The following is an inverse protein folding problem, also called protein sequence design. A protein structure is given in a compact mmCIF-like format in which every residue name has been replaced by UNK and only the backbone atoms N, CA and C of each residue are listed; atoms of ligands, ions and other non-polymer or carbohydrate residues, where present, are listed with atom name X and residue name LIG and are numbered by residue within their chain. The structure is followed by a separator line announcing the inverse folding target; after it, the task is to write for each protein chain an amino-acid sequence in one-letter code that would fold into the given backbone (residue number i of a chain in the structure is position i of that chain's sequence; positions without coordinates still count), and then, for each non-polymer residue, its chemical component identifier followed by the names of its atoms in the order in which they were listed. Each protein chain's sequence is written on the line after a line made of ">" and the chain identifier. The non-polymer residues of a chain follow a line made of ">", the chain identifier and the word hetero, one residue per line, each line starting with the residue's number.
data_IF_393693271259
#
_entry.id   IF_393693271259
#
_cell.length_a   1.000
_cell.length_b   1.000
_cell.length_c   1.000
_cell.angle_alpha   90.00
_cell.angle_beta   90.00
_cell.angle_gamma   90.00
#
_symmetry.space_group_name_H-M   'P 1'
#
loop_
_entity.id
_entity.type
_entity.pdbx_description
1 polymer ?
#
# COMPACT_ATOMS: atom_id res chain seq x y z
N UNK A 1 17.26 -16.60 -34.95
CA UNK A 1 17.76 -15.75 -34.08
C UNK A 1 16.70 -16.12 -32.25
N UNK A 2 17.08 -17.10 -31.41
CA UNK A 2 16.58 -16.95 -30.68
C UNK A 2 15.97 -15.70 -29.73
N UNK A 3 15.18 -15.41 -29.65
CA UNK A 3 14.21 -14.23 -28.76
C UNK A 3 14.69 -15.32 -27.46
N UNK A 4 15.89 -14.48 -26.70
CA UNK A 4 16.35 -14.38 -25.37
C UNK A 4 15.13 -13.29 -24.18
N UNK A 5 14.50 -14.43 -24.23
CA UNK A 5 13.22 -13.59 -23.51
C UNK A 5 13.97 -12.58 -22.34
N UNK A 6 13.17 -11.45 -22.31
CA UNK A 6 14.52 -10.88 -21.27
C UNK A 6 13.94 -10.93 -20.09
N UNK A 7 14.64 -11.66 -19.02
CA UNK A 7 14.49 -11.38 -17.77
C UNK A 7 13.85 -10.84 -17.21
N UNK A 8 12.66 -10.73 -16.25
CA UNK A 8 11.84 -9.64 -15.28
C UNK A 8 12.75 -9.18 -14.31
N UNK A 9 13.24 -8.03 -14.50
CA UNK A 9 14.58 -7.16 -13.31
C UNK A 9 13.21 -6.65 -12.44
N UNK A 10 13.76 -7.85 -11.09
CA UNK A 10 12.97 -7.37 -9.99
C UNK A 10 13.72 -7.08 -8.69
N UNK A 11 13.08 -6.22 -7.82
CA UNK A 11 13.51 -5.16 -6.26
C UNK A 11 12.83 -5.98 -5.65
N UNK A 12 13.40 -6.11 -4.19
CA UNK A 12 12.17 -6.58 -3.19
C UNK A 12 12.65 -5.65 -1.73
N UNK A 13 11.68 -5.44 -1.09
CA UNK A 13 12.32 -4.45 0.26
C UNK A 13 11.31 -4.93 1.04
N UNK A 14 12.08 -5.96 2.41
CA UNK A 14 11.11 -6.52 3.57
C UNK A 14 12.06 -6.00 4.26
N UNK A 15 11.75 -5.37 5.45
CA UNK A 15 12.15 -5.10 6.91
C UNK A 15 12.38 -5.98 7.44
N UNK A 16 11.43 -7.53 7.52
CA UNK A 16 12.02 -8.42 7.99
C UNK A 16 12.87 -9.61 7.22
N UNK A 17 14.54 -9.93 7.23
CA UNK A 17 15.21 -10.14 6.96
C UNK A 17 15.07 -11.90 6.50
N UNK A 18 14.63 -12.60 7.26
CA UNK A 18 14.29 -14.08 7.06
C UNK A 18 13.00 -14.32 6.11
N UNK A 19 12.14 -13.49 6.04
CA UNK A 19 10.84 -12.84 5.05
C UNK A 19 11.52 -12.64 3.72
N UNK A 20 12.33 -12.14 3.49
CA UNK A 20 13.12 -11.12 2.42
C UNK A 20 14.11 -12.30 2.05
N UNK A 21 14.53 -13.02 2.46
CA UNK A 21 15.48 -14.18 2.37
C UNK A 21 14.64 -15.02 1.68
N UNK A 22 13.86 -15.60 2.14
CA UNK A 22 12.54 -17.12 1.47
C UNK A 22 12.30 -16.58 0.35
N UNK A 23 11.61 -15.45 0.09
CA UNK A 23 10.85 -14.90 -0.51
C UNK A 23 12.11 -14.62 -2.09
N UNK A 24 13.15 -14.28 -2.38
CA UNK A 24 14.34 -14.67 -2.89
C UNK A 24 14.48 -15.11 -3.37
N UNK A 25 14.97 -16.73 -2.54
CA UNK A 25 15.44 -17.69 -3.22
C UNK A 25 14.44 -18.13 -3.77
N UNK A 26 12.57 -18.39 -3.40
CA UNK A 26 11.52 -19.01 -4.28
C UNK A 26 11.80 -17.94 -5.52
N UNK A 27 12.31 -16.96 -5.59
CA UNK A 27 11.30 -16.33 -6.85
C UNK A 27 13.16 -16.30 -8.11
N UNK A 28 14.33 -16.34 -7.05
CA UNK A 28 15.19 -17.04 -8.16
C UNK A 28 15.32 -18.23 -8.79
N UNK A 29 14.60 -19.30 -8.88
CA UNK A 29 14.27 -20.59 -8.94
C UNK A 29 13.61 -20.47 -9.95
N UNK A 30 12.91 -19.62 -10.57
CA UNK A 30 11.90 -18.66 -11.80
C UNK A 30 13.17 -18.04 -13.34
N UNK A 31 13.18 -19.06 -14.03
CA UNK A 31 14.15 -18.96 -15.20
C UNK A 31 14.04 -17.54 -15.54
N UNK A 32 12.78 -16.89 -16.17
CA UNK A 32 12.62 -15.64 -16.30
C UNK A 32 12.47 -14.62 -15.66
N UNK A 33 12.73 -14.89 -13.95
CA UNK A 33 13.15 -13.43 -13.21
C UNK A 33 14.56 -13.12 -12.65
N UNK A 34 14.89 -11.99 -12.79
CA UNK A 34 15.87 -11.75 -12.47
C UNK A 34 16.05 -10.65 -10.96
N UNK A 35 16.51 -11.37 -10.07
CA UNK A 35 15.96 -10.28 -8.63
C UNK A 35 17.92 -9.19 -8.73
N UNK A 36 17.76 -8.30 -9.33
CA UNK A 36 18.46 -7.13 -9.18
C UNK A 36 19.23 -6.92 -7.52
N UNK A 37 18.25 -6.54 -7.07
CA UNK A 37 18.72 -6.13 -5.43
C UNK A 37 17.51 -7.07 -4.38
N UNK A 38 17.86 -7.31 -2.85
CA UNK A 38 16.77 -7.26 -1.98
C UNK A 38 17.13 -6.21 -0.81
N UNK A 39 16.68 -5.68 0.05
CA UNK A 39 16.99 -4.31 0.56
C UNK A 39 15.77 -4.68 2.25
N UNK A 40 16.54 -3.89 3.10
CA UNK A 40 15.55 -3.91 4.63
C UNK A 40 15.74 -2.54 5.17
N UNK A 41 16.44 -1.80 3.92
CA UNK A 41 16.14 -0.27 4.54
C UNK A 41 15.64 0.59 3.09
N UNK A 42 15.07 1.55 3.42
CA UNK A 42 14.43 2.49 2.59
C UNK A 42 15.35 3.33 1.43
N UNK A 43 16.20 3.97 2.92
CA UNK A 43 17.05 4.82 1.44
C UNK A 43 18.10 3.97 1.12
N UNK A 44 18.60 2.93 1.46
CA UNK A 44 19.70 1.64 0.43
C UNK A 44 18.55 1.65 -0.93
N UNK A 45 17.70 1.06 -0.84
CA UNK A 45 16.50 1.15 -2.02
C UNK A 45 16.25 2.43 -2.65
N UNK A 46 16.12 3.18 -2.48
CA UNK A 46 16.21 4.56 -3.12
C UNK A 46 17.58 5.07 -3.72
N UNK A 47 18.75 4.68 -3.30
CA UNK A 47 19.95 5.20 -4.13
C UNK A 47 19.78 4.04 -5.18
N UNK A 48 19.63 2.36 -4.96
CA UNK A 48 20.00 1.77 -5.78
C UNK A 48 18.69 1.42 -7.09
N UNK A 49 17.31 2.49 -7.17
CA UNK A 49 16.69 2.70 -8.14
C UNK A 49 16.96 4.02 -8.76
N UNK A 50 18.02 4.96 -8.53
CA UNK A 50 18.49 5.79 -9.56
C UNK A 50 19.33 5.25 -10.12
N UNK A 51 20.16 4.46 -9.90
CA UNK A 51 21.36 3.80 -10.54
C UNK A 51 20.98 2.76 -11.81
N UNK A 52 19.22 2.11 -11.34
CA UNK A 52 19.62 0.88 -11.90
C UNK A 52 18.35 0.66 -12.78
N UNK A 53 17.85 -0.19 -14.00
CA UNK A 53 16.82 -0.66 -14.38
C UNK A 53 16.53 -1.48 -13.68
N UNK A 54 14.91 -1.44 -13.59
CA UNK A 54 13.99 -2.26 -12.55
C UNK A 54 13.05 -2.13 -13.27
N UNK A 55 11.81 -3.46 -13.67
CA UNK A 55 10.53 -3.67 -13.69
C UNK A 55 9.73 -3.78 -12.89
N UNK A 56 10.05 -4.08 -11.84
CA UNK A 56 9.13 -4.47 -10.88
C UNK A 56 9.80 -4.36 -10.06
N UNK A 57 9.19 -3.50 -8.61
CA UNK A 57 9.21 -3.34 -7.35
C UNK A 57 8.52 -4.28 -6.37
N UNK A 58 8.96 -5.03 -5.41
CA UNK A 58 8.12 -6.08 -4.35
C UNK A 58 8.79 -5.46 -3.21
N UNK A 59 7.61 -4.48 -2.51
CA UNK A 59 7.50 -3.84 -1.00
C UNK A 59 6.35 -4.15 -0.24
N UNK A 60 7.24 -4.85 0.90
CA UNK A 60 6.16 -4.60 1.80
C UNK A 60 5.39 -3.09 2.54
N UNK A 61 4.05 -3.75 3.12
CA UNK A 61 3.19 -2.04 3.34
C UNK A 61 4.04 -0.95 4.48
N UNK A 62 4.25 -2.36 4.99
CA UNK A 62 5.03 -1.56 6.64
C UNK A 62 5.94 -2.18 7.08
N UNK A 63 6.86 -0.89 6.64
CA UNK A 63 8.37 -1.10 6.86
C UNK A 63 8.46 -0.37 8.48
N UNK A 64 9.65 -0.90 8.83
CA UNK A 64 10.56 -0.35 10.01
C UNK A 64 10.08 1.42 10.55
N UNK A 65 10.56 1.92 9.13
CA UNK A 65 10.85 3.47 9.24
C UNK A 65 9.51 4.00 8.20
N UNK A 66 9.02 3.72 7.47
CA UNK A 66 8.13 4.27 6.50
C UNK A 66 7.10 3.42 6.08
N UNK A 67 5.71 3.72 5.88
CA UNK A 67 4.85 3.00 5.21
C UNK A 67 4.78 2.84 3.61
N UNK A 68 4.31 1.80 3.40
CA UNK A 68 4.86 1.48 1.94
C UNK A 68 4.03 3.11 0.87
N UNK A 69 2.86 3.41 1.43
CA UNK A 69 2.55 3.99 0.38
C UNK A 69 3.19 5.81 0.40
N UNK A 70 3.67 6.03 1.51
CA UNK A 70 4.76 6.87 1.50
C UNK A 70 6.22 6.88 0.03
N UNK A 71 6.22 5.19 0.76
CA UNK A 71 7.67 4.75 -0.34
C UNK A 71 7.00 4.85 -1.83
N UNK A 72 5.93 4.38 -2.11
CA UNK A 72 4.87 4.57 -3.36
C UNK A 72 5.08 5.91 -3.79
N UNK A 73 4.77 6.89 -3.09
CA UNK A 73 4.67 8.79 -3.63
C UNK A 73 5.83 8.80 -3.69
N UNK A 74 7.16 8.45 -2.61
CA UNK A 74 8.51 9.03 -2.71
C UNK A 74 9.06 8.94 -4.22
N UNK A 75 8.95 7.49 -4.68
CA UNK A 75 9.30 6.46 -5.78
C UNK A 75 8.39 6.98 -7.40
N UNK A 76 7.38 7.77 -7.38
CA UNK A 76 6.70 8.28 -7.98
C UNK A 76 6.89 9.87 -8.54
N UNK A 77 7.50 10.54 -7.35
CA UNK A 77 7.96 11.94 -7.44
C UNK A 77 9.42 12.29 -7.85
N UNK A 78 9.80 11.34 -6.98
CA UNK A 78 11.83 11.49 -7.23
C UNK A 78 12.53 10.79 -8.15
N UNK A 79 12.01 9.39 -8.63
CA UNK A 79 12.63 8.08 -9.16
C UNK A 79 12.14 7.88 -10.64
N UNK A 80 11.00 7.30 -10.68
CA UNK A 80 10.10 6.52 -11.72
C UNK A 80 9.09 6.57 -11.18
N UNK A 81 7.99 7.39 -12.16
CA UNK A 81 6.83 7.53 -12.01
C UNK A 81 6.39 5.60 -12.66
N UNK A 82 7.05 5.45 -13.90
CA UNK A 82 6.51 4.71 -14.49
C UNK A 82 6.76 3.12 -13.75
N UNK A 83 7.55 3.08 -12.23
CA UNK A 83 8.12 1.80 -11.72
C UNK A 83 6.84 0.78 -11.38
N UNK A 84 6.93 -0.26 -11.89
CA UNK A 84 5.82 -0.99 -11.58
C UNK A 84 5.85 -1.57 -10.12
N UNK A 85 4.83 -0.74 -9.33
CA UNK A 85 4.95 -1.78 -7.62
C UNK A 85 3.88 -2.83 -7.63
N UNK A 86 4.57 -3.34 -6.95
CA UNK A 86 3.36 -4.70 -5.92
C UNK A 86 3.78 -4.70 -4.66
N UNK A 87 2.60 -3.94 -3.70
CA UNK A 87 2.58 -4.09 -2.66
C UNK A 87 2.06 -5.56 -2.36
N UNK A 88 3.02 -5.52 -0.76
CA UNK A 88 2.47 -7.46 0.20
C UNK A 88 1.97 -6.45 1.71
N UNK A 89 1.19 -7.52 2.02
CA UNK A 89 1.03 -7.24 3.45
C UNK A 89 0.51 -8.26 4.33
N UNK A 90 0.56 -8.30 5.17
CA UNK A 90 -0.35 -9.44 6.37
C UNK A 90 -1.27 -8.86 6.85
N UNK A 91 -1.98 -7.83 6.34
CA UNK A 91 -3.28 -7.12 6.90
C UNK A 91 -3.61 -6.75 5.79
N UNK A 92 -4.97 -7.52 5.20
CA UNK A 92 -5.48 -6.97 3.89
C UNK A 92 -6.70 -6.19 4.55
N UNK A 93 -6.99 -5.20 4.19
CA UNK A 93 -8.29 -4.31 4.40
C UNK A 93 -8.69 -4.04 2.75
N UNK A 94 -9.94 -3.83 2.66
CA UNK A 94 -10.36 -3.04 1.60
C UNK A 94 -9.78 -2.06 0.82
N UNK A 95 -9.93 -1.36 2.11
CA UNK A 95 -9.90 0.00 1.91
C UNK A 95 -8.50 0.30 1.96
N UNK A 96 -7.45 -0.16 2.44
CA UNK A 96 -5.73 0.04 1.99
C UNK A 96 -5.58 -0.82 0.32
N UNK A 97 -6.10 -1.21 0.33
CA UNK A 97 -6.37 -1.96 -1.27
C UNK A 97 -6.93 -1.20 -2.33
N UNK A 98 -7.92 -0.58 -2.18
CA UNK A 98 -8.45 0.55 -3.18
C UNK A 98 -7.07 1.63 -2.74
N UNK A 99 -6.73 2.01 -1.78
CA UNK A 99 -5.58 3.26 -1.53
C UNK A 99 -4.11 2.82 -2.41
N UNK A 100 -4.25 2.02 -2.52
CA UNK A 100 -2.86 1.34 -3.47
C UNK A 100 -3.43 1.46 -4.97
N UNK A 101 -4.58 1.46 -5.38
CA UNK A 101 -4.57 1.12 -6.52
C UNK A 101 -4.90 2.88 -7.22
N UNK A 102 -5.60 3.57 -6.58
CA UNK A 102 -5.62 4.90 -6.89
C UNK A 102 -4.16 5.85 -6.71
N UNK A 103 -3.21 5.03 -5.69
CA UNK A 103 -1.70 5.68 -6.04
C UNK A 103 -0.84 4.88 -6.89
N UNK A 104 -1.76 4.33 -8.15
CA UNK A 104 -1.08 3.63 -9.47
C UNK A 104 -0.04 2.25 -8.64
N UNK A 105 -0.59 1.61 -7.75
CA UNK A 105 0.22 0.31 -7.38
C UNK A 105 -0.49 -0.74 -8.39
N UNK A 106 0.25 -1.28 -9.04
CA UNK A 106 -0.50 -2.73 -9.92
C UNK A 106 -0.82 -3.84 -9.54
N UNK A 107 -0.29 -3.94 -7.97
CA UNK A 107 -0.99 -4.80 -7.56
C UNK A 107 -0.65 -5.14 -5.92
N UNK A 108 -1.94 -5.49 -5.21
CA UNK A 108 -1.69 -6.27 -4.13
C UNK A 108 -1.87 -7.18 -3.19
N UNK A 109 -1.02 -7.93 -2.64
CA UNK A 109 -1.13 -9.16 -2.44
C UNK A 109 -1.41 -9.79 -0.95
N UNK A 110 -1.90 -10.46 -0.42
CA UNK A 110 -1.34 -10.89 1.07
C UNK A 110 0.21 -11.94 1.24
N UNK A 111 0.41 -11.24 2.81
CA UNK A 111 1.82 -12.20 2.93
C UNK A 111 1.85 -13.78 2.98
N UNK A 112 0.09 -14.43 2.97
CA UNK A 112 0.06 -15.47 2.77
C UNK A 112 -0.25 -16.22 1.96
N UNK A 113 -0.17 -15.25 1.07
CA UNK A 113 -0.30 -15.80 -0.62
C UNK A 113 0.38 -16.67 -0.82
N UNK A 114 0.33 -17.69 -1.78
CA UNK A 114 1.12 -18.44 -1.88
C UNK A 114 2.54 -17.88 -3.49
N UNK A 115 3.37 -18.53 -3.45
CA UNK A 115 4.54 -18.40 -4.23
C UNK A 115 4.14 -18.38 -5.73
N UNK A 116 3.35 -19.36 -6.33
CA UNK A 116 2.72 -19.13 -7.58
C UNK A 116 1.95 -18.17 -7.65
N UNK A 117 1.10 -17.77 -6.84
CA UNK A 117 0.03 -16.58 -7.12
C UNK A 117 0.94 -15.40 -6.92
N UNK A 118 2.11 -15.23 -6.60
CA UNK A 118 3.07 -14.23 -6.66
C UNK A 118 3.71 -13.97 -7.94
N UNK A 119 4.69 -15.00 -8.39
CA UNK A 119 4.90 -15.38 -9.99
C UNK A 119 3.65 -14.86 -10.81
N UNK A 120 2.37 -15.53 -10.40
CA UNK A 120 1.45 -15.16 -12.03
C UNK A 120 1.13 -13.59 -11.63
N UNK A 121 1.34 -12.97 -10.56
CA UNK A 121 0.96 -11.75 -10.62
C UNK A 121 2.51 -11.07 -11.13
N UNK A 122 3.49 -11.46 -10.61
CA UNK A 122 4.82 -10.75 -11.72
C UNK A 122 4.62 -10.49 -13.00
N UNK A 123 4.21 -11.91 -13.62
CA UNK A 123 3.93 -11.79 -15.10
C UNK A 123 2.98 -11.03 -15.81
N UNK A 124 1.76 -10.95 -15.03
CA UNK A 124 0.67 -9.98 -15.27
C UNK A 124 1.43 -8.54 -15.15
N UNK A 125 1.90 -8.36 -13.88
CA UNK A 125 2.31 -6.59 -13.88
C UNK A 125 2.90 -6.27 -14.88
N UNK A 126 3.97 -7.44 -15.44
CA UNK A 126 5.37 -7.19 -16.23
C UNK A 126 4.30 -6.85 -18.00
N UNK A 127 3.19 -7.50 -17.76
CA UNK A 127 2.64 -7.33 -19.06
C UNK A 127 1.50 -5.83 -19.05
N UNK A 128 1.38 -5.25 -18.12
CA UNK A 128 1.29 -4.10 -17.95
C UNK A 128 -0.61 -4.08 -16.84
N UNK A 129 -0.98 -5.31 -16.93
CA UNK A 129 -2.04 -5.70 -16.17
C UNK A 129 -2.12 -5.43 -14.40
N UNK A 130 -2.82 -4.83 -14.09
CA UNK A 130 -3.29 -4.02 -12.80
C UNK A 130 -4.18 -5.57 -12.17
N UNK A 131 -3.65 -6.20 -10.87
CA UNK A 131 -4.08 -7.48 -10.31
C UNK A 131 -4.81 -6.40 -9.06
N UNK A 132 -6.41 -6.47 -9.39
CA UNK A 132 -7.29 -6.12 -8.81
C UNK A 132 -8.61 -7.30 -8.43
N UNK A 133 -8.52 -7.71 -7.24
CA UNK A 133 -9.61 -8.98 -6.69
C UNK A 133 -10.62 -8.09 -7.10
N UNK A 134 -11.55 -9.31 -7.13
CA UNK A 134 -12.73 -10.01 -7.83
C UNK A 134 -14.01 -8.61 -7.29
N UNK A 135 -13.38 -8.58 -5.41
CA UNK A 135 -14.20 -8.17 -4.67
C UNK A 135 -14.52 -6.85 -4.54
N UNK A 136 -13.86 -5.98 -5.62
CA UNK A 136 -13.73 -4.52 -5.45
C UNK A 136 -14.68 -4.07 -6.79
N UNK A 137 -15.25 -4.88 -7.99
CA UNK A 137 -15.48 -4.50 -9.22
C UNK A 137 -17.53 -4.38 -8.27
N UNK A 138 -17.88 -4.61 -7.64
CA UNK A 138 -19.18 -4.71 -7.21
C UNK A 138 -19.36 -3.38 -6.07
N UNK A 139 -19.98 -2.46 -6.44
CA UNK A 139 -20.51 -1.29 -6.49
C UNK A 139 -19.26 -0.14 -6.16
N UNK A 140 -19.22 0.79 -7.04
CA UNK A 140 -18.83 2.06 -7.14
C UNK A 140 -20.02 3.05 -5.75
N UNK A 141 -19.31 2.64 -4.84
CA UNK A 141 -19.66 3.07 -3.58
C UNK A 141 -18.49 3.94 -2.95
N UNK A 142 -18.49 5.17 -3.17
CA UNK A 142 -17.16 5.95 -2.63
C UNK A 142 -16.97 5.66 -1.03
N UNK A 143 -16.06 4.70 -0.88
CA UNK A 143 -15.74 4.41 0.66
C UNK A 143 -14.42 5.29 1.47
N UNK A 144 -14.01 6.07 0.14
CA UNK A 144 -12.87 7.19 0.45
C UNK A 144 -13.38 8.03 1.37
N UNK A 145 -12.34 7.95 2.75
CA UNK A 145 -12.58 9.07 3.51
C UNK A 145 -11.98 10.36 2.50
N UNK A 146 -13.23 11.50 2.90
CA UNK A 146 -12.70 13.07 2.19
C UNK A 146 -11.56 13.69 3.23
N UNK A 147 -10.54 14.67 2.40
CA UNK A 147 -10.07 15.30 3.23
C UNK A 147 -10.30 15.71 4.74
N UNK A 148 -11.30 15.95 4.68
CA UNK A 148 -12.00 17.00 6.03
C UNK A 148 -12.66 15.53 6.74
N UNK A 149 -13.11 14.61 6.79
CA UNK A 149 -13.04 13.13 7.33
C UNK A 149 -11.66 12.83 7.42
N UNK A 150 -10.55 12.84 6.97
CA UNK A 150 -9.57 12.56 6.89
C UNK A 150 -8.22 13.38 8.33
N UNK A 151 -9.05 14.62 8.44
CA UNK A 151 -8.68 15.34 9.90
C UNK A 151 -9.30 15.55 10.76
N UNK A 152 -10.49 14.49 10.51
CA UNK A 152 -11.38 14.61 11.77
C UNK A 152 -11.08 13.76 12.12
N UNK A 153 -10.95 12.18 11.80
CA UNK A 153 -10.55 10.88 11.89
C UNK A 153 -8.99 10.97 12.72
N UNK A 154 -8.07 11.88 12.37
CA UNK A 154 -6.90 12.71 12.82
C UNK A 154 -7.13 13.05 14.65
N UNK A 155 -7.56 13.44 14.68
CA UNK A 155 -8.33 14.06 15.55
C UNK A 155 -8.93 13.23 16.96
N UNK A 156 -9.88 12.66 15.95
CA UNK A 156 -10.49 11.77 16.64
C UNK A 156 -9.42 10.71 17.14
N UNK A 157 -8.42 9.91 16.63
CA UNK A 157 -7.36 9.39 17.25
C UNK A 157 -6.46 10.02 18.27
N UNK A 158 -6.77 11.31 18.28
CA UNK A 158 -5.80 11.83 19.28
C UNK A 158 -7.05 12.64 20.68
N UNK A 159 -7.90 11.32 21.01
CA UNK A 159 -8.68 11.55 21.73
C UNK A 159 -9.53 12.74 21.62
N UNK A 160 -9.52 13.45 21.01
CA UNK A 160 -10.22 15.06 21.13
C UNK A 160 -11.80 14.83 20.97
N UNK A 161 -12.67 15.64 21.57
CA UNK A 161 -13.62 15.56 21.40
C UNK A 161 -14.53 15.91 20.30
N UNK A 162 -15.81 15.90 20.22
CA UNK A 162 -16.32 16.37 18.83
C UNK A 162 -17.09 18.07 19.07
N UNK A 163 -16.31 18.95 20.07
CA UNK A 163 -16.67 19.96 20.60
C UNK A 163 -15.30 20.56 20.50
N UNK A 164 -14.23 20.29 20.86
CA UNK A 164 -12.99 20.64 20.27
C UNK A 164 -12.60 20.26 19.30
N UNK A 165 -12.87 19.19 18.61
CA UNK A 165 -12.73 19.38 16.71
C UNK A 165 -13.49 20.33 16.12
N UNK A 166 -14.80 20.70 16.25
CA UNK A 166 -15.23 21.43 16.17
C UNK A 166 -14.46 22.96 16.17
N UNK A 167 -13.72 23.21 16.93
CA UNK A 167 -13.46 24.63 17.14
C UNK A 167 -11.80 24.45 16.44
N UNK A 168 -10.99 23.18 16.51
CA UNK A 168 -10.38 23.07 15.56
C UNK A 168 -9.96 23.47 14.19
N UNK A 169 -11.15 22.97 13.91
CA UNK A 169 -11.88 22.73 12.39
C UNK A 169 -12.78 24.00 11.58
N UNK A 170 -12.54 24.87 12.77
CA UNK A 170 -14.09 25.85 12.47
C UNK A 170 -15.16 25.30 12.12
N UNK A 171 -15.85 24.39 12.76
CA UNK A 171 -17.49 23.68 12.25
C UNK A 171 -18.04 23.55 13.52
N UNK A 172 -19.77 22.97 12.68
CA UNK A 172 -20.38 23.25 13.80
C UNK A 172 -20.22 21.84 14.60
N UNK A 173 -20.37 21.83 15.66
CA UNK A 173 -20.41 20.16 16.54
C UNK A 173 -21.55 19.18 15.76
N UNK A 174 -22.59 19.33 15.18
CA UNK A 174 -23.20 18.59 14.27
C UNK A 174 -22.59 18.70 13.12
N UNK A 175 -21.98 19.13 12.40
CA UNK A 175 -21.17 18.71 11.31
C UNK A 175 -20.09 17.65 11.65
N UNK A 176 -19.33 17.76 12.96
CA UNK A 176 -18.28 16.83 13.47
C UNK A 176 -19.43 15.77 13.42
N UNK A 177 -19.92 15.47 14.24
CA UNK A 177 -21.05 14.55 14.63
C UNK A 177 -21.50 13.69 13.36
N UNK A 178 -21.72 14.64 12.48
CA UNK A 178 -22.40 13.55 10.93
C UNK A 178 -20.84 13.04 10.57
N UNK A 179 -19.80 13.77 10.35
CA UNK A 179 -18.37 13.28 9.99
C UNK A 179 -18.08 12.06 10.65
N UNK A 180 -17.97 12.39 11.54
CA UNK A 180 -17.70 10.92 12.39
C UNK A 180 -18.89 9.87 12.80
N UNK A 181 -19.63 9.96 12.27
CA UNK A 181 -20.92 9.22 11.74
C UNK A 181 -20.35 8.50 10.00
N UNK A 182 -20.27 9.17 9.39
CA UNK A 182 -19.63 8.99 8.19
C UNK A 182 -18.66 7.73 7.76
N UNK A 183 -17.40 8.50 9.08
CA UNK A 183 -16.36 7.53 9.02
C UNK A 183 -16.54 6.54 9.41
N UNK A 184 -17.58 6.06 10.70
CA UNK A 184 -17.55 4.91 11.43
C UNK A 184 -18.74 3.85 10.37
N UNK A 185 -19.30 4.24 9.17
CA UNK A 185 -19.70 3.88 7.81
C UNK A 185 -18.75 3.32 7.09
N UNK A 186 -18.05 4.17 6.76
CA UNK A 186 -17.18 4.27 5.77
C UNK A 186 -15.61 2.95 6.08
N UNK A 187 -15.88 3.01 7.12
CA UNK A 187 -14.54 2.35 7.76
C UNK A 187 -15.16 1.05 8.41
N UNK A 188 -16.52 0.87 8.10
CA UNK A 188 -17.25 -0.13 8.58
C UNK A 188 -16.86 -0.49 9.91
N UNK A 189 -17.17 0.75 11.08
CA UNK A 189 -17.03 0.41 12.38
C UNK A 189 -18.05 0.34 13.61
N UNK A 190 -18.58 0.12 14.57
CA UNK A 190 -19.22 0.35 15.32
C UNK A 190 -19.51 1.62 16.22
N UNK A 191 -18.48 2.68 15.90
CA UNK A 191 -18.29 3.88 17.14
C UNK A 191 -17.36 4.32 16.75
N UNK A 192 -16.80 5.60 17.59
CA UNK A 192 -15.97 6.31 17.85
C UNK A 192 -14.33 5.69 18.22
N UNK A 193 -14.48 4.48 19.15
CA UNK A 193 -13.67 3.70 19.31
C UNK A 193 -13.03 2.96 18.41
N UNK A 194 -13.64 2.16 17.48
CA UNK A 194 -13.48 1.90 16.63
C UNK A 194 -12.73 2.69 15.21
N UNK A 195 -13.35 3.62 14.91
CA UNK A 195 -12.48 4.88 14.30
C UNK A 195 -11.05 5.37 14.34
N UNK A 196 -11.08 5.36 16.04
CA UNK A 196 -9.93 6.06 16.11
C UNK A 196 -8.80 4.69 15.91
N UNK A 197 -9.37 3.20 16.43
CA UNK A 197 -8.41 2.26 16.62
C UNK A 197 -7.81 1.86 14.95
N UNK A 198 -8.41 2.82 13.79
CA UNK A 198 -8.89 2.02 12.40
C UNK A 198 -7.91 3.36 12.26
N UNK A 199 -7.63 4.46 12.66
CA UNK A 199 -7.14 5.66 12.39
C UNK A 199 -5.35 5.05 12.56
N UNK A 200 -5.11 4.71 14.02
CA UNK A 200 -4.06 4.33 14.22
C UNK A 200 -3.34 3.23 13.64
N UNK A 201 -4.50 2.01 13.01
CA UNK A 201 -3.63 1.55 11.75
C UNK A 201 -3.15 1.73 10.34
N UNK A 202 -3.75 2.42 10.24
CA UNK A 202 -3.63 3.66 9.16
C UNK A 202 -2.43 4.68 9.03
N UNK A 203 -1.99 4.99 10.01
CA UNK A 203 -0.62 5.50 10.25
C UNK A 203 -1.15 7.17 10.52
N UNK A 204 -2.59 7.62 10.59
CA UNK A 204 -3.17 8.70 10.53
C UNK A 204 -3.11 9.84 11.97
N UNK A 205 -1.98 9.38 12.69
CA UNK A 205 -1.70 10.19 13.88
C UNK A 205 -0.84 11.30 13.69
#
# INVERSE_FOLDING_TARGET
>A
MSEKEMSIKLVVIDDHKLVLQGLCKQLEEVDDIEILGSFTEVNALLLFLKQNEVDILISDLILKDTHGFDLVAKIGEEINPELKIILISGFYEELVHQQAIDMGVYAFLRKESSVKELIDCIHEVKRGNQIIPNSIIKEKTTTFLTPTEKEVLKLVAEEYTNEEIAKILSMSHRTVASHVTAICQKLNVKGRVGAAREAIKMNLN
#
